data_IF_410604135121
#
_entry.id   IF_410604135121
#
_cell.length_a   1.000
_cell.length_b   1.000
_cell.length_c   1.000
_cell.angle_alpha   90.00
_cell.angle_beta   90.00
_cell.angle_gamma   90.00
#
_symmetry.space_group_name_H-M   'P 1'
#
loop_
_entity.id
_entity.type
_entity.pdbx_description
1 polymer ?
#
# COMPACT_ATOMS: atom_id res chain seq x y z
N UNK A 1 -4.12 3.73 5.93
CA UNK A 1 -4.36 2.77 4.27
C UNK A 1 -2.54 2.98 3.81
N UNK A 2 -2.10 4.26 3.30
CA UNK A 2 -1.16 4.23 2.19
C UNK A 2 -0.34 4.43 3.16
N UNK A 3 0.30 4.46 4.31
CA UNK A 3 1.12 4.11 5.20
C UNK A 3 1.80 2.18 5.15
N UNK A 4 0.35 1.85 5.29
CA UNK A 4 0.64 0.15 5.06
C UNK A 4 1.08 -0.24 3.51
N UNK A 5 0.23 0.34 2.29
CA UNK A 5 0.77 0.09 1.12
C UNK A 5 2.33 0.54 0.53
N UNK A 6 2.72 1.79 1.36
CA UNK A 6 4.17 1.40 1.27
C UNK A 6 5.22 0.56 1.96
N UNK A 7 4.72 -0.05 3.12
CA UNK A 7 5.29 -0.92 3.62
C UNK A 7 5.45 -2.08 2.77
N UNK A 8 3.96 -2.26 2.24
CA UNK A 8 3.55 -3.27 1.50
C UNK A 8 4.88 -2.95 0.43
N UNK A 9 4.47 -2.18 -0.70
CA UNK A 9 5.67 -1.90 -1.60
C UNK A 9 7.10 -2.55 -1.24
N UNK A 10 7.35 -1.52 -0.22
CA UNK A 10 8.69 -1.84 -0.03
C UNK A 10 9.46 -3.19 0.18
N UNK A 11 8.21 -4.02 1.16
CA UNK A 11 8.84 -5.56 1.23
C UNK A 11 8.58 -6.39 -0.34
N UNK A 12 7.42 -6.48 -0.78
CA UNK A 12 7.15 -7.02 -1.94
C UNK A 12 8.27 -6.54 -2.99
N UNK A 13 8.35 -5.38 -3.32
CA UNK A 13 9.19 -4.75 -4.50
C UNK A 13 8.05 -5.02 -5.24
N UNK A 14 6.98 -4.71 -5.42
CA UNK A 14 5.84 -4.38 -6.53
C UNK A 14 5.73 -2.66 -6.15
N UNK A 15 5.27 -2.58 -7.65
CA UNK A 15 4.62 -1.17 -7.80
C UNK A 15 3.00 -1.14 -7.11
N UNK A 16 3.42 -0.11 -6.23
CA UNK A 16 1.42 0.18 -6.00
C UNK A 16 0.90 1.35 -6.19
N UNK A 17 0.05 1.18 -6.73
CA UNK A 17 -1.08 2.18 -7.12
C UNK A 17 -2.17 2.18 -6.14
N UNK A 18 -2.63 3.14 -5.60
CA UNK A 18 -3.66 3.16 -5.00
C UNK A 18 -4.75 4.28 -5.47
N UNK A 19 -6.32 3.90 -5.93
CA UNK A 19 -6.96 4.33 -6.69
C UNK A 19 -8.02 4.88 -5.75
N UNK A 20 -8.42 5.93 -5.27
CA UNK A 20 -9.96 6.34 -4.45
C UNK A 20 -10.27 7.33 -5.05
N UNK A 21 -11.83 6.56 -4.84
CA UNK A 21 -13.14 7.47 -5.46
C UNK A 21 -13.55 8.99 -4.82
N UNK A 22 -12.80 9.85 -5.76
CA UNK A 22 -13.05 11.49 -5.28
C UNK A 22 -14.54 11.80 -5.04
N UNK A 23 -15.60 11.20 -5.31
CA UNK A 23 -16.92 11.11 -4.64
C UNK A 23 -17.11 11.15 -3.21
N UNK A 24 -16.41 9.75 -2.80
CA UNK A 24 -16.29 9.02 -1.36
C UNK A 24 -15.43 10.02 -0.78
N UNK A 25 -14.50 9.96 -0.90
CA UNK A 25 -13.20 11.01 -0.33
C UNK A 25 -13.29 12.64 -0.15
N UNK A 26 -14.23 13.04 1.06
CA UNK A 26 -14.42 14.44 1.31
C UNK A 26 -12.91 14.78 1.80
N UNK A 27 -12.51 15.83 1.63
CA UNK A 27 -11.92 16.93 1.92
C UNK A 27 -10.00 16.68 2.47
N UNK A 28 -9.69 15.65 1.53
CA UNK A 28 -8.04 15.89 1.03
C UNK A 28 -7.45 16.85 0.52
N UNK A 29 -7.36 17.87 1.30
CA UNK A 29 -6.57 18.84 0.84
C UNK A 29 -5.42 18.14 1.15
N UNK A 30 -4.39 18.22 -0.04
CA UNK A 30 -3.57 17.61 -0.64
C UNK A 30 -2.43 17.28 0.56
N UNK A 31 -2.48 16.15 1.18
CA UNK A 31 -1.56 15.63 1.87
C UNK A 31 -1.14 14.75 1.83
N UNK A 32 0.41 14.57 2.04
CA UNK A 32 1.63 14.56 0.93
C UNK A 32 1.56 12.90 0.88
N UNK A 33 2.08 12.81 -0.24
CA UNK A 33 1.92 11.40 -1.11
C UNK A 33 3.56 10.95 -0.07
N UNK A 34 3.33 9.85 0.19
CA UNK A 34 4.61 9.12 0.66
C UNK A 34 4.94 8.66 -0.56
N UNK A 35 6.75 8.62 -0.67
CA UNK A 35 6.88 9.00 -1.93
C UNK A 35 7.38 7.45 -2.86
N UNK A 36 6.74 6.37 -2.11
CA UNK A 36 7.03 5.25 -2.44
C UNK A 36 5.87 4.66 -3.15
N UNK A 37 4.05 5.26 -2.84
CA UNK A 37 2.82 4.81 -3.39
C UNK A 37 2.40 5.70 -4.17
N UNK A 38 1.88 5.52 -5.27
CA UNK A 38 1.92 6.06 -6.46
C UNK A 38 -0.27 6.40 -5.82
N UNK A 39 -0.76 7.41 -5.80
CA UNK A 39 -1.70 7.60 -4.92
C UNK A 39 -2.61 8.31 -6.22
N UNK A 40 -3.83 8.06 -6.44
CA UNK A 40 -4.66 8.24 -7.77
C UNK A 40 -5.90 8.52 -7.05
N UNK A 41 -6.66 9.87 -7.74
CA UNK A 41 -7.97 10.12 -7.50
C UNK A 41 -8.79 10.20 -8.50
N UNK A 42 -9.91 9.57 -8.12
CA UNK A 42 -10.69 9.79 -9.53
C UNK A 42 -11.08 11.21 -10.03
N UNK A 43 -11.58 11.35 -11.14
CA UNK A 43 -12.02 12.70 -11.57
C UNK A 43 -13.81 12.94 -11.16
N UNK A 44 -14.16 13.69 -11.26
CA UNK A 44 -15.76 14.35 -11.24
C UNK A 44 -15.99 13.43 -12.41
N UNK A 45 -17.74 12.77 -12.21
CA UNK A 45 -17.51 11.67 -13.01
C UNK A 45 -16.97 10.39 -13.30
N UNK A 46 -15.94 9.85 -12.56
CA UNK A 46 -15.24 8.84 -12.87
C UNK A 46 -15.35 7.81 -11.99
N UNK A 47 -15.11 6.63 -11.87
CA UNK A 47 -15.32 5.85 -10.71
C UNK A 47 -13.94 5.13 -10.50
N UNK A 48 -13.78 4.76 -9.89
CA UNK A 48 -12.78 3.78 -9.43
C UNK A 48 -12.30 2.70 -10.44
N UNK A 49 -13.22 2.17 -10.61
CA UNK A 49 -12.87 0.70 -11.64
C UNK A 49 -13.13 1.34 -12.63
N UNK A 50 -13.46 2.29 -13.22
CA UNK A 50 -13.41 2.36 -14.95
C UNK A 50 -11.55 3.35 -15.00
N UNK A 51 -11.56 4.19 -13.42
CA UNK A 51 -10.20 4.13 -13.33
C UNK A 51 -8.77 2.77 -13.33
N UNK A 52 -9.27 1.95 -13.08
CA UNK A 52 -8.63 1.00 -12.10
C UNK A 52 -8.49 -0.28 -14.06
N UNK A 53 -9.41 0.17 -14.64
CA UNK A 53 -9.40 -0.34 -15.68
C UNK A 53 -8.53 0.61 -17.20
N UNK A 54 -8.43 1.05 -17.01
CA UNK A 54 -7.23 2.29 -18.19
C UNK A 54 -6.33 2.44 -17.62
N UNK A 55 -5.69 1.91 -16.27
CA UNK A 55 -4.21 1.65 -15.89
C UNK A 55 -4.23 0.21 -15.72
N UNK A 56 -5.07 -0.67 -15.86
CA UNK A 56 -5.15 -1.57 -16.61
C UNK A 56 -4.15 -2.12 -17.60
N UNK A 57 -5.13 -1.40 -18.47
CA UNK A 57 -4.70 -1.20 -19.87
C UNK A 57 -3.27 -0.42 -20.81
N UNK A 58 -3.64 0.30 -19.85
CA UNK A 58 -1.80 1.68 -19.92
C UNK A 58 -0.84 0.55 -19.48
N UNK A 59 -0.74 -0.31 -18.87
CA UNK A 59 0.01 -0.87 -18.05
C UNK A 59 0.63 -2.31 -18.50
N UNK A 60 -0.63 -2.70 -19.48
CA UNK A 60 -0.61 -4.54 -19.99
C UNK A 60 0.57 -4.15 -20.56
N UNK A 61 1.02 -5.77 -20.59
CA UNK A 61 2.59 -5.78 -20.77
C UNK A 61 3.42 -7.54 -20.74
N UNK A 62 3.16 -7.80 -21.87
CA UNK A 62 4.24 -9.13 -21.63
C UNK A 62 4.59 -9.64 -20.37
N UNK A 63 5.48 -8.95 -19.95
CA UNK A 63 6.52 -8.85 -18.77
C UNK A 63 6.19 -8.36 -17.59
N UNK A 64 4.55 -8.21 -17.06
CA UNK A 64 3.53 -7.47 -15.79
C UNK A 64 2.39 -8.00 -16.10
N UNK A 65 2.64 -9.32 -14.82
CA UNK A 65 1.59 -9.24 -14.28
C UNK A 65 0.67 -8.30 -13.43
N UNK A 66 -0.41 -7.76 -13.34
CA UNK A 66 -1.09 -7.04 -12.74
C UNK A 66 -2.07 -7.65 -12.23
N UNK A 67 -2.19 -7.30 -10.61
CA UNK A 67 -3.01 -7.58 -9.55
C UNK A 67 -3.64 -6.27 -9.19
N UNK A 68 -5.46 -6.15 -9.07
CA UNK A 68 -5.98 -5.89 -9.09
C UNK A 68 -6.61 -6.21 -7.26
N UNK A 69 -6.87 -5.22 -6.39
CA UNK A 69 -7.45 -5.78 -5.37
C UNK A 69 -8.85 -4.55 -4.74
N UNK A 70 -9.67 -5.70 -5.14
CA UNK A 70 -10.91 -5.49 -4.79
C UNK A 70 -11.88 -6.67 -4.12
N UNK A 71 -12.75 -5.87 -3.31
CA UNK A 71 -13.76 -6.87 -2.71
C UNK A 71 -15.62 -6.76 -3.51
N UNK A 72 -15.32 -5.74 -4.28
CA UNK A 72 -16.05 -5.99 -5.03
C UNK A 72 -17.21 -7.04 -6.29
N UNK A 73 -18.09 -7.37 -6.02
CA UNK A 73 -18.39 -8.86 -6.79
C UNK A 73 -18.39 -8.38 -8.30
N UNK A 74 -18.84 -7.32 -8.90
CA UNK A 74 -19.15 -7.01 -10.12
C UNK A 74 -18.22 -6.71 -11.15
N UNK A 75 -16.89 -6.39 -10.16
CA UNK A 75 -15.39 -5.96 -10.68
C UNK A 75 -14.80 -7.27 -11.67
N UNK A 76 -15.68 -8.56 -11.41
CA UNK A 76 -14.41 -9.51 -12.08
C UNK A 76 -14.02 -9.85 -13.62
N UNK A 77 -15.87 -9.04 -14.20
CA UNK A 77 -16.08 -9.01 -15.79
C UNK A 77 -14.53 -8.05 -16.14
N UNK A 78 -14.40 -7.17 -15.82
CA UNK A 78 -13.61 -5.93 -16.26
C UNK A 78 -12.31 -6.54 -16.32
N UNK A 79 -11.45 -7.24 -15.10
CA UNK A 79 -10.10 -7.12 -14.96
C UNK A 79 -9.81 -8.71 -15.78
N UNK A 80 -10.78 -9.44 -16.30
CA UNK A 80 -10.14 -10.54 -16.60
C UNK A 80 -9.80 -10.94 -18.75
N UNK A 81 -10.47 -9.38 -18.83
CA UNK A 81 -10.46 -9.40 -20.56
C UNK A 81 -9.14 -8.89 -20.66
N UNK A 82 -8.45 -8.52 -20.11
CA UNK A 82 -7.07 -7.81 -20.16
C UNK A 82 -6.26 -8.78 -19.69
N UNK A 83 -5.98 -9.70 -18.92
CA UNK A 83 -5.00 -10.76 -18.04
C UNK A 83 -4.86 -10.21 -16.87
N UNK A 84 -5.36 -9.48 -16.07
CA UNK A 84 -4.88 -8.75 -14.88
C UNK A 84 -6.02 -10.10 -14.17
N UNK A 85 -5.06 -9.97 -12.59
CA UNK A 85 -5.69 -11.00 -11.43
C UNK A 85 -6.01 -10.31 -10.45
N UNK A 86 -7.23 -10.69 -9.98
CA UNK A 86 -8.04 -10.16 -8.63
C UNK A 86 -7.29 -10.86 -7.49
N UNK A 87 -7.05 -10.06 -6.77
CA UNK A 87 -7.21 -10.14 -5.44
C UNK A 87 -7.99 -9.63 -4.33
N UNK A 88 -8.56 -10.57 -3.61
CA UNK A 88 -9.23 -9.66 -2.63
C UNK A 88 -8.98 -9.16 -1.40
N UNK A 89 -10.06 -8.14 -1.19
CA UNK A 89 -9.58 -7.11 0.09
C UNK A 89 -9.10 -8.05 1.14
N UNK A 90 -9.43 -8.49 1.41
CA UNK A 90 -9.21 -10.12 2.99
C UNK A 90 -7.71 -10.40 2.58
N UNK A 91 -7.91 -11.17 1.63
CA UNK A 91 -6.29 -11.58 0.89
C UNK A 91 -5.36 -10.92 0.66
N UNK A 92 -4.82 -9.19 0.64
CA UNK A 92 -4.61 -7.97 0.72
C UNK A 92 -4.32 -7.51 2.03
N UNK A 93 -5.40 -7.66 2.65
CA UNK A 93 -5.34 -7.55 4.42
C UNK A 93 -4.40 -8.29 5.34
N UNK A 94 -4.75 -9.87 5.01
CA UNK A 94 -3.64 -10.80 5.29
C UNK A 94 -2.26 -10.85 5.32
N UNK A 95 -1.96 -10.59 3.68
CA UNK A 95 -0.86 -10.33 3.33
C UNK A 95 -0.09 -9.29 3.75
N UNK A 96 -0.65 -8.06 4.13
CA UNK A 96 -0.17 -6.81 5.25
C UNK A 96 0.05 -7.16 6.70
N UNK A 97 -0.70 -8.01 6.83
CA UNK A 97 -0.81 -8.11 8.13
C UNK A 97 0.44 -9.02 8.61
N UNK A 98 0.55 -10.35 7.49
CA UNK A 98 2.20 -10.83 7.81
C UNK A 98 3.43 -10.52 7.58
N UNK A 99 3.14 -9.40 6.76
CA UNK A 99 4.30 -8.39 6.34
C UNK A 99 4.93 -7.48 7.75
N UNK A 100 3.79 -7.11 8.20
CA UNK A 100 3.43 -6.23 9.45
C UNK A 100 4.57 -6.96 10.63
N UNK A 101 3.83 -7.93 10.64
CA UNK A 101 4.42 -8.87 11.55
C UNK A 101 5.96 -9.36 11.58
N UNK A 102 6.30 -9.95 10.68
CA UNK A 102 7.52 -9.99 9.83
C UNK A 102 8.56 -8.83 9.95
N UNK A 103 8.22 -7.85 9.22
CA UNK A 103 9.04 -6.37 9.64
C UNK A 103 9.02 -6.50 11.36
N UNK A 104 8.57 -6.78 12.31
CA UNK A 104 8.40 -6.06 13.54
C UNK A 104 9.49 -7.63 14.28
N UNK A 105 9.57 -8.59 13.76
CA UNK A 105 9.88 -9.65 14.46
C UNK A 105 11.92 -9.61 13.48
N UNK A 106 11.97 -9.05 12.49
CA UNK A 106 13.30 -8.84 12.67
C UNK A 106 13.90 -7.67 12.85
N UNK A 107 13.16 -6.52 12.89
CA UNK A 107 13.82 -5.48 14.06
C UNK A 107 13.43 -5.81 15.33
N UNK A 108 13.30 -6.63 15.81
CA UNK A 108 13.22 -7.39 17.00
C UNK A 108 14.69 -8.04 17.73
N UNK A 109 14.73 -8.81 16.30
CA UNK A 109 15.71 -10.04 16.17
C UNK A 109 17.37 -9.16 15.87
N UNK A 110 17.10 -7.75 15.41
CA UNK A 110 18.19 -6.97 14.80
C UNK A 110 19.08 -6.42 16.45
N UNK A 111 17.92 -5.61 16.99
CA UNK A 111 17.76 -4.94 18.47
C UNK A 111 18.67 -6.67 19.64
N UNK A 112 18.18 -7.72 19.53
CA UNK A 112 18.65 -8.75 20.09
C UNK A 112 20.07 -9.41 19.89
N UNK A 113 20.36 -9.38 18.83
CA UNK A 113 21.31 -10.15 18.14
C UNK A 113 23.09 -9.08 18.34
N UNK A 114 22.80 -7.64 18.28
CA UNK A 114 23.51 -6.44 18.54
C UNK A 114 23.85 -5.89 19.94
N UNK A 115 24.86 -6.31 21.04
CA UNK A 115 25.38 -6.28 21.85
C UNK A 115 25.84 -4.75 21.68
N UNK A 116 25.59 -3.48 22.18
CA UNK A 116 26.34 -2.29 22.72
C UNK A 116 26.69 -2.09 21.15
N UNK A 117 26.41 -1.28 19.83
CA UNK A 117 27.02 -0.78 18.88
C UNK A 117 26.60 0.52 17.90
N UNK A 118 26.03 1.68 18.82
CA UNK A 118 25.22 2.90 18.27
C UNK A 118 24.09 2.51 18.24
N UNK A 119 22.85 3.29 18.63
CA UNK A 119 22.82 3.88 19.86
C UNK A 119 21.25 2.84 20.84
N UNK A 120 21.26 2.42 21.63
CA UNK A 120 19.71 1.78 22.49
C UNK A 120 18.84 2.86 22.32
N UNK A 121 17.78 2.72 21.12
CA UNK A 121 16.72 3.27 21.07
C UNK A 121 15.93 3.30 22.55
N UNK A 122 15.97 4.02 23.47
CA UNK A 122 15.20 3.59 24.12
C UNK A 122 13.39 3.86 23.66
N UNK A 123 12.92 3.29 24.77
CA UNK A 123 11.30 2.89 23.87
C UNK A 123 11.03 4.15 23.46
N UNK A 124 11.13 5.41 23.90
CA UNK A 124 10.66 6.60 23.89
C UNK A 124 11.57 7.07 21.78
N UNK A 125 12.13 6.74 22.03
CA UNK A 125 13.08 6.51 21.00
C UNK A 125 12.30 5.97 19.86
N UNK A 126 11.93 4.64 19.79
CA UNK A 126 11.06 3.79 18.85
C UNK A 126 10.16 4.15 19.03
N UNK A 127 9.13 4.74 19.44
CA UNK A 127 8.04 5.09 19.77
C UNK A 127 8.12 6.60 18.67
N UNK A 128 9.14 7.25 18.69
CA UNK A 128 9.39 8.48 18.10
C UNK A 128 9.76 7.91 16.54
N UNK A 129 10.47 7.23 16.05
CA UNK A 129 10.30 6.55 15.06
C UNK A 129 9.06 5.83 14.71
N UNK A 130 8.36 4.90 15.21
CA UNK A 130 7.27 5.18 15.21
C UNK A 130 5.89 5.95 14.88
N UNK A 131 5.91 7.07 15.53
CA UNK A 131 5.35 8.23 15.33
C UNK A 131 5.54 8.97 13.94
N UNK A 132 6.80 8.62 13.45
CA UNK A 132 7.67 9.28 12.24
C UNK A 132 7.34 8.41 10.95
N UNK A 133 7.12 7.32 11.33
CA UNK A 133 7.10 6.06 10.63
C UNK A 133 4.91 5.89 10.06
N UNK A 134 4.46 6.97 11.34
CA UNK A 134 3.20 6.64 11.00
C UNK A 134 2.55 7.86 10.48
N UNK A 135 3.61 9.42 10.65
CA UNK A 135 2.89 10.66 10.01
C UNK A 135 2.48 11.09 11.17
N UNK A 136 2.42 11.02 12.38
CA UNK A 136 1.49 11.35 13.59
C UNK A 136 2.47 12.20 14.54
N UNK A 137 3.58 13.55 13.38
CA UNK A 137 4.19 14.19 14.18
C UNK A 137 4.01 15.24 13.13
N UNK A 138 3.04 16.42 13.91
CA UNK A 138 2.50 17.71 13.56
C UNK A 138 3.95 18.61 12.90
#
# INVERSE_FOLDING_TARGET
MIQKMAEYQSYTGFRVIVVFDAHLVKGIEKKKVNHRVEVIFTRENETADERIEKLVSDLNSIQTQIHVATSDYTEQWAIFGQGALRKSARELLREVEAIERQIENRVKQITSERPAGKIPLSEDVLRIFEKWRRGDLD
#
